data_IF_299763159852
#
_entry.id   IF_299763159852
#
_cell.length_a   1.000
_cell.length_b   1.000
_cell.length_c   1.000
_cell.angle_alpha   90.00
_cell.angle_beta   90.00
_cell.angle_gamma   90.00
#
_symmetry.space_group_name_H-M   'P 1'
#
loop_
_entity.id
_entity.type
_entity.pdbx_description
1 polymer ?
#
# COMPACT_ATOMS: atom_id res chain seq x y z
N UNK A 1 18.78 -7.25 -4.98
CA UNK A 1 18.84 -7.01 -3.79
C UNK A 1 18.36 -6.23 -3.10
N UNK A 2 16.73 -6.65 -2.55
CA UNK A 2 15.86 -6.17 -2.42
C UNK A 2 16.18 -4.68 -1.56
N UNK A 3 15.50 -3.58 -1.57
CA UNK A 3 15.54 -2.44 -0.53
C UNK A 3 15.53 -2.71 1.22
N UNK A 4 14.80 -3.74 1.42
CA UNK A 4 14.11 -3.73 2.45
C UNK A 4 15.55 -4.65 3.27
N UNK A 5 16.43 -5.21 2.40
CA UNK A 5 17.96 -6.07 3.22
C UNK A 5 18.82 -4.75 3.41
N UNK A 6 18.60 -3.70 2.50
CA UNK A 6 19.82 -2.19 2.43
C UNK A 6 19.07 -1.69 4.02
N UNK A 7 17.63 -1.53 4.14
CA UNK A 7 16.99 -0.85 5.11
C UNK A 7 16.93 -1.54 6.30
N UNK A 8 16.84 -2.78 6.45
CA UNK A 8 17.33 -3.67 7.59
C UNK A 8 18.91 -3.39 8.21
N UNK A 9 19.72 -3.45 7.50
CA UNK A 9 21.08 -3.31 7.20
C UNK A 9 21.47 -2.26 8.05
N UNK A 10 20.77 -0.73 7.56
CA UNK A 10 20.93 0.22 7.74
C UNK A 10 20.06 1.02 9.39
N UNK A 11 19.05 -0.34 9.44
CA UNK A 11 18.58 -0.10 10.91
C UNK A 11 18.94 -0.48 11.99
N UNK A 12 19.88 -1.97 11.21
CA UNK A 12 20.71 -2.45 12.18
C UNK A 12 21.77 -2.24 12.79
N UNK A 13 22.68 -0.79 11.80
CA UNK A 13 24.23 -0.79 11.89
C UNK A 13 23.52 0.57 12.91
N UNK A 14 22.25 1.60 12.67
CA UNK A 14 21.69 2.82 13.40
C UNK A 14 21.81 2.23 14.98
N UNK A 15 21.61 0.86 15.22
CA UNK A 15 20.89 0.13 16.27
C UNK A 15 22.12 -0.18 16.86
N UNK A 16 23.38 -0.67 16.57
CA UNK A 16 24.06 -1.47 16.94
C UNK A 16 25.34 0.06 17.35
N UNK A 17 25.20 1.22 16.55
CA UNK A 17 25.93 2.29 17.09
C UNK A 17 25.42 2.83 18.38
N UNK A 18 24.21 2.66 18.28
CA UNK A 18 23.34 3.20 19.34
C UNK A 18 23.72 2.89 20.61
N UNK A 19 23.88 1.58 20.49
CA UNK A 19 24.00 0.74 21.78
C UNK A 19 25.73 0.16 21.92
N UNK A 20 26.30 0.22 20.54
CA UNK A 20 27.79 0.36 21.28
C UNK A 20 28.28 1.65 21.86
N UNK A 21 27.23 2.65 21.54
CA UNK A 21 28.09 4.01 22.36
C UNK A 21 27.23 3.89 23.30
N UNK A 22 26.56 3.34 23.81
CA UNK A 22 25.29 3.25 25.21
C UNK A 22 26.54 2.44 25.96
N UNK A 23 26.94 1.87 26.02
CA UNK A 23 27.91 0.41 26.49
C UNK A 23 29.11 1.49 26.85
N UNK A 24 29.68 1.81 25.77
CA UNK A 24 30.92 2.49 25.83
C UNK A 24 30.94 3.84 26.85
N UNK A 25 29.44 4.70 26.99
CA UNK A 25 28.89 5.33 27.81
C UNK A 25 29.03 5.02 29.28
N UNK A 26 28.49 3.93 29.94
CA UNK A 26 27.98 3.24 30.63
C UNK A 26 29.38 2.93 31.36
N UNK A 27 30.56 2.81 30.61
CA UNK A 27 31.82 2.42 31.50
C UNK A 27 32.59 3.85 31.62
N UNK A 28 32.25 4.49 30.83
CA UNK A 28 32.96 6.25 31.15
C UNK A 28 32.15 6.73 32.23
N UNK A 29 30.69 6.71 32.47
CA UNK A 29 30.42 7.08 33.49
C UNK A 29 30.87 7.20 34.79
N UNK A 30 31.37 5.40 34.91
CA UNK A 30 31.83 4.95 36.38
C UNK A 30 33.12 5.72 36.62
N UNK A 31 33.55 6.42 35.82
CA UNK A 31 35.23 7.32 36.27
C UNK A 31 34.77 8.72 36.36
N UNK A 32 34.22 9.49 35.87
CA UNK A 32 33.66 10.82 36.06
C UNK A 32 32.23 11.33 35.85
N UNK A 33 32.15 12.00 37.02
CA UNK A 33 30.66 12.95 37.09
C UNK A 33 30.62 13.74 35.87
N UNK A 34 29.33 13.49 35.25
CA UNK A 34 28.93 13.90 33.88
C UNK A 34 28.07 15.27 34.50
N UNK A 35 28.48 16.67 34.03
CA UNK A 35 28.92 17.39 32.60
C UNK A 35 28.32 17.70 31.39
N UNK A 36 27.53 18.67 31.08
CA UNK A 36 26.76 19.54 30.24
C UNK A 36 26.82 18.78 28.81
N UNK A 37 28.54 18.10 28.80
CA UNK A 37 28.43 17.55 27.53
C UNK A 37 27.31 16.41 27.08
N UNK A 38 27.04 15.99 28.25
CA UNK A 38 25.78 14.68 28.02
C UNK A 38 24.53 15.11 28.14
N UNK A 39 24.09 15.91 28.61
CA UNK A 39 23.32 16.86 28.46
C UNK A 39 22.45 17.35 27.09
N UNK A 40 23.84 17.65 26.37
CA UNK A 40 23.75 18.13 25.07
C UNK A 40 24.07 17.11 24.03
N UNK A 41 24.61 15.78 23.91
CA UNK A 41 24.51 13.94 23.47
C UNK A 41 22.93 14.16 23.43
N UNK A 42 22.01 14.10 24.64
CA UNK A 42 20.92 13.60 24.26
C UNK A 42 20.06 14.33 23.72
N UNK A 43 20.22 15.63 23.94
CA UNK A 43 19.02 16.52 22.97
C UNK A 43 19.41 16.43 21.37
N UNK A 44 20.71 16.22 20.63
CA UNK A 44 21.12 16.32 19.81
C UNK A 44 20.75 14.75 19.30
N UNK A 45 20.67 13.82 19.92
CA UNK A 45 19.80 12.21 19.70
C UNK A 45 18.24 12.43 19.73
N UNK A 46 17.95 13.60 20.33
CA UNK A 46 16.09 13.38 20.70
C UNK A 46 15.93 14.10 19.42
N UNK A 47 16.51 15.28 18.87
CA UNK A 47 16.21 16.26 18.05
C UNK A 47 16.61 15.10 16.18
N UNK A 48 17.62 14.33 16.21
CA UNK A 48 17.14 13.53 15.20
C UNK A 48 16.49 12.56 14.89
N UNK A 49 16.13 11.96 16.18
CA UNK A 49 14.82 10.93 16.31
C UNK A 49 13.76 11.79 16.02
N UNK A 50 13.24 12.98 16.46
CA UNK A 50 12.12 13.73 16.34
C UNK A 50 12.05 14.14 14.66
N UNK A 51 13.04 14.94 14.07
CA UNK A 51 13.61 15.06 12.56
C UNK A 51 13.00 13.44 11.92
N UNK A 52 13.55 12.56 12.22
CA UNK A 52 13.50 11.08 11.70
C UNK A 52 11.93 10.61 11.56
N UNK A 53 10.97 10.30 13.10
CA UNK A 53 10.08 10.40 12.61
C UNK A 53 8.70 11.82 11.99
N UNK A 54 9.05 12.84 11.98
CA UNK A 54 9.11 13.64 11.10
C UNK A 54 8.87 13.69 9.69
N UNK A 55 9.67 13.30 9.38
CA UNK A 55 10.36 13.06 7.93
C UNK A 55 9.54 11.10 7.05
N UNK A 56 9.49 10.49 8.84
CA UNK A 56 8.76 8.80 7.95
C UNK A 56 7.11 9.06 8.51
N UNK A 57 6.99 10.06 9.10
CA UNK A 57 5.48 10.38 9.32
C UNK A 57 4.41 11.28 9.03
N UNK A 58 5.37 12.12 7.69
CA UNK A 58 3.91 13.04 6.88
C UNK A 58 4.56 12.97 4.99
N UNK A 59 4.82 12.08 4.91
CA UNK A 59 5.11 11.62 3.67
C UNK A 59 2.86 11.74 3.05
N UNK A 60 2.70 12.17 2.41
CA UNK A 60 0.95 12.51 2.07
C UNK A 60 0.81 11.49 1.34
N UNK A 61 0.16 10.86 1.25
CA UNK A 61 -0.03 9.56 0.59
C UNK A 61 0.03 9.82 -1.12
N UNK A 62 1.19 9.68 -1.67
CA UNK A 62 1.38 9.91 -2.84
C UNK A 62 0.50 9.04 -4.56
N UNK A 63 -0.26 8.45 -3.23
CA UNK A 63 -1.01 7.53 -4.20
C UNK A 63 -2.35 7.68 -3.80
N UNK A 64 -3.02 8.86 -4.62
CA UNK A 64 -4.70 8.82 -4.24
C UNK A 64 -6.05 7.71 -5.03
N UNK A 65 -6.93 7.25 -3.82
CA UNK A 65 -8.02 6.13 -4.86
C UNK A 65 -8.42 7.12 -6.27
N UNK A 66 -8.66 6.97 -7.38
CA UNK A 66 -9.78 7.49 -8.19
C UNK A 66 -10.69 7.08 -8.52
N UNK A 67 -12.04 7.67 -7.38
CA UNK A 67 -13.06 7.95 -7.64
C UNK A 67 -14.22 8.22 -8.83
N UNK A 68 -13.30 9.03 -10.03
CA UNK A 68 -14.16 8.85 -10.69
C UNK A 68 -14.34 7.54 -11.76
N UNK A 69 -13.30 6.77 -11.60
CA UNK A 69 -12.98 5.60 -12.18
C UNK A 69 -13.34 4.55 -11.56
N UNK A 70 -13.83 4.39 -9.73
CA UNK A 70 -14.93 3.43 -9.46
C UNK A 70 -15.85 4.16 -9.55
N UNK A 71 -16.34 5.12 -9.91
CA UNK A 71 -17.65 5.91 -10.18
C UNK A 71 -18.39 5.11 -11.81
N UNK A 72 -17.62 4.93 -12.81
CA UNK A 72 -17.25 4.82 -14.22
C UNK A 72 -17.47 2.89 -14.15
N UNK A 73 -16.72 2.16 -13.47
CA UNK A 73 -16.78 0.98 -13.12
C UNK A 73 -18.28 0.84 -12.75
N UNK A 74 -18.86 1.36 -11.55
CA UNK A 74 -19.77 0.86 -10.35
C UNK A 74 -21.17 1.44 -11.73
N UNK A 75 -21.09 2.27 -12.32
CA UNK A 75 -22.33 2.29 -13.27
C UNK A 75 -22.21 1.24 -14.40
N UNK A 76 -21.24 0.95 -14.69
CA UNK A 76 -20.89 0.07 -16.03
C UNK A 76 -21.49 -1.49 -15.47
N UNK A 77 -21.05 -1.82 -14.38
CA UNK A 77 -21.74 -3.23 -13.54
C UNK A 77 -23.22 -2.77 -12.94
N UNK A 78 -23.58 -1.88 -12.93
CA UNK A 78 -25.13 -1.71 -12.60
C UNK A 78 -26.20 -1.68 -14.19
N UNK A 79 -25.13 -1.17 -15.05
CA UNK A 79 -26.25 -0.92 -16.28
C UNK A 79 -26.22 -2.26 -16.95
N UNK A 80 -24.72 -2.88 -16.95
CA UNK A 80 -24.55 -4.05 -18.24
C UNK A 80 -24.29 -5.03 -17.36
N UNK A 81 -24.27 -5.41 -15.79
CA UNK A 81 -23.86 -6.45 -15.44
C UNK A 81 -22.04 -6.99 -16.18
N UNK A 82 -21.58 -5.95 -16.62
CA UNK A 82 -20.18 -6.29 -17.14
C UNK A 82 -19.27 -5.49 -17.31
N UNK A 83 -18.14 -5.18 -16.90
CA UNK A 83 -16.86 -3.70 -17.06
C UNK A 83 -15.75 -4.37 -18.12
N UNK A 84 -15.11 -3.69 -18.76
CA UNK A 84 -14.11 -3.60 -19.94
C UNK A 84 -13.34 -2.45 -19.46
N UNK A 85 -12.09 -2.97 -18.40
CA UNK A 85 -11.74 -2.23 -18.04
C UNK A 85 -11.07 -1.41 -19.44
N UNK A 86 -10.40 -2.12 -20.40
CA UNK A 86 -9.99 -1.32 -21.54
C UNK A 86 -10.29 -0.29 -22.31
N UNK A 87 -11.86 -0.16 -22.45
CA UNK A 87 -12.37 0.67 -22.53
C UNK A 87 -12.85 2.03 -21.17
N UNK A 88 -12.97 1.56 -20.32
CA UNK A 88 -12.91 2.49 -19.28
C UNK A 88 -12.08 3.68 -18.55
N UNK A 89 -10.92 2.26 -18.69
CA UNK A 89 -9.63 3.43 -18.71
C UNK A 89 -8.89 4.04 -19.65
N UNK A 90 -8.65 5.52 -19.34
CA UNK A 90 -8.21 6.46 -20.14
C UNK A 90 -6.86 6.68 -19.95
N UNK A 91 -6.17 5.58 -19.32
CA UNK A 91 -4.62 5.47 -19.36
C UNK A 91 -3.97 4.39 -19.95
N UNK A 92 -2.84 3.96 -19.90
CA UNK A 92 -2.13 2.64 -20.11
C UNK A 92 -1.78 2.13 -19.17
N UNK A 93 -1.95 0.50 -19.25
CA UNK A 93 -1.43 -0.21 -18.50
C UNK A 93 -1.26 -1.62 -18.83
N UNK A 94 -0.73 -2.33 -18.18
CA UNK A 94 -0.34 -3.85 -18.59
C UNK A 94 -1.12 -4.81 -17.93
N UNK A 95 -1.23 -4.30 -16.95
CA UNK A 95 -1.99 -5.65 -15.62
C UNK A 95 -2.93 -4.92 -15.06
N UNK A 96 -3.63 -5.66 -14.54
CA UNK A 96 -4.95 -5.31 -13.38
C UNK A 96 -4.78 -6.49 -11.62
N UNK A 97 -4.60 -5.83 -11.07
CA UNK A 97 -4.89 -6.80 -10.09
C UNK A 97 -6.02 -6.59 -9.33
N UNK A 98 -7.18 -7.28 -9.24
CA UNK A 98 -8.16 -7.57 -8.42
C UNK A 98 -8.06 -7.98 -6.71
N UNK A 99 -7.77 -7.04 -6.29
CA UNK A 99 -7.93 -6.85 -4.66
C UNK A 99 -8.88 -7.65 -3.05
N UNK A 100 -8.82 -8.28 -2.80
CA UNK A 100 -9.65 -8.00 -1.54
C UNK A 100 -8.99 -7.57 -0.32
N UNK A 101 -10.29 -6.53 0.67
CA UNK A 101 -9.30 -5.36 1.28
C UNK A 101 -8.33 -6.19 2.34
N UNK A 102 -8.62 -7.95 2.71
CA UNK A 102 -7.06 -8.57 3.26
C UNK A 102 -6.20 -9.36 2.60
N UNK A 103 -5.86 -8.98 0.99
CA UNK A 103 -4.85 -9.23 0.21
C UNK A 103 -3.80 -8.59 0.69
N UNK A 104 -2.25 -8.72 1.01
CA UNK A 104 -1.24 -8.34 1.82
C UNK A 104 -0.53 -7.74 0.24
N UNK A 105 -0.96 -6.50 -0.01
CA UNK A 105 -0.26 -5.89 -1.01
C UNK A 105 1.09 -6.14 -1.25
N UNK A 106 2.03 -5.65 -0.41
CA UNK A 106 2.97 -6.25 -0.32
C UNK A 106 4.07 -7.21 -0.33
N UNK A 107 2.82 -8.16 -0.79
CA UNK A 107 3.63 -9.59 -1.03
C UNK A 107 3.57 -9.11 -2.54
N UNK A 108 2.43 -9.27 -3.15
CA UNK A 108 1.32 -8.88 -4.88
C UNK A 108 2.65 -7.96 -5.49
N UNK A 109 2.61 -6.89 -5.01
CA UNK A 109 3.24 -5.86 -5.83
C UNK A 109 4.88 -5.29 -6.09
N UNK A 110 5.60 -5.38 -6.80
CA UNK A 110 6.70 -4.96 -6.97
C UNK A 110 7.21 -3.64 -6.60
N UNK A 111 6.02 -2.58 -6.57
CA UNK A 111 5.99 -1.16 -6.42
C UNK A 111 6.41 -0.91 -4.82
N UNK A 112 7.32 -0.98 -4.68
CA UNK A 112 7.96 -0.35 -3.12
C UNK A 112 7.45 0.78 -3.11
N UNK A 113 7.06 1.80 -3.59
CA UNK A 113 6.55 3.21 -3.59
C UNK A 113 4.96 2.92 -3.13
N UNK A 114 3.81 2.10 -4.27
CA UNK A 114 3.03 2.35 -4.09
C UNK A 114 2.90 1.77 -2.10
N UNK A 115 3.40 0.54 -2.15
CA UNK A 115 3.19 -0.18 -0.70
C UNK A 115 3.27 0.57 -0.14
N UNK A 116 4.00 1.89 0.44
CA UNK A 116 4.42 2.69 1.67
C UNK A 116 3.43 3.36 1.90
N UNK A 117 3.17 4.10 0.30
CA UNK A 117 2.83 5.53 0.20
C UNK A 117 1.44 5.84 -0.54
N UNK A 118 0.56 4.43 -0.55
CA UNK A 118 -0.73 4.47 -0.86
C UNK A 118 -1.70 4.78 0.16
N UNK A 119 -3.03 5.53 0.12
CA UNK A 119 -3.95 6.07 1.04
C UNK A 119 -4.44 4.80 1.39
N UNK A 120 -4.94 4.26 2.32
CA UNK A 120 -5.32 2.80 2.82
C UNK A 120 -7.03 3.44 2.42
N UNK A 121 -7.94 2.08 2.04
CA UNK A 121 -9.23 2.39 1.88
C UNK A 121 -9.42 2.16 3.25
N UNK A 122 -10.10 3.29 3.78
CA UNK A 122 -11.39 3.30 5.14
C UNK A 122 -12.28 2.23 4.32
N UNK A 123 -12.48 0.87 4.77
CA UNK A 123 -13.66 0.01 4.61
C UNK A 123 -13.53 -1.50 3.92
N UNK A 124 -13.87 -2.36 4.38
CA UNK A 124 -13.66 -3.69 3.69
C UNK A 124 -14.08 -3.53 2.03
N UNK A 125 -13.33 -3.18 1.67
CA UNK A 125 -13.86 -2.20 0.01
C UNK A 125 -12.38 -3.67 -0.80
N UNK A 126 -12.88 -4.52 -1.79
CA UNK A 126 -12.35 -5.02 -2.68
C UNK A 126 -11.85 -3.83 -3.65
N UNK A 127 -10.80 -3.85 -4.29
CA UNK A 127 -9.76 -2.68 -5.33
C UNK A 127 -9.05 -3.74 -6.10
N UNK A 128 -8.62 -2.11 -7.05
CA UNK A 128 -8.05 -2.69 -8.56
C UNK A 128 -7.02 -2.15 -8.69
N UNK A 129 -5.84 -2.38 -8.70
CA UNK A 129 -4.72 -1.54 -9.55
C UNK A 129 -3.74 -2.11 -10.32
N UNK A 130 -3.54 -1.14 -10.80
CA UNK A 130 -3.81 -1.02 -12.35
C UNK A 130 -1.79 -0.60 -12.76
N UNK A 131 -1.51 -1.85 -13.27
CA UNK A 131 0.18 -1.57 -13.23
C UNK A 131 0.29 -1.22 -14.62
N UNK A 132 1.87 -0.45 -14.89
CA UNK A 132 2.40 -0.42 -16.21
C UNK A 132 3.45 -1.56 -16.79
N UNK A 133 4.06 -1.56 -17.84
CA UNK A 133 4.97 -2.21 -18.61
C UNK A 133 6.51 -2.23 -17.52
N UNK A 134 6.61 -1.50 -16.74
CA UNK A 134 7.39 -1.23 -15.76
C UNK A 134 7.08 -1.90 -14.16
N UNK A 135 6.39 -2.51 -14.34
CA UNK A 135 5.46 -2.80 -12.54
C UNK A 135 5.22 -1.83 -12.12
N UNK A 136 5.41 -0.40 -12.13
CA UNK A 136 4.79 0.53 -11.38
C UNK A 136 3.21 0.73 -11.35
N UNK A 137 2.91 1.16 -10.01
CA UNK A 137 1.24 0.91 -10.05
C UNK A 137 0.65 2.36 -10.55
N UNK A 138 0.13 2.77 -11.80
CA UNK A 138 -0.15 4.09 -12.52
C UNK A 138 -1.75 4.30 -11.87
N UNK A 139 -2.76 3.53 -12.02
CA UNK A 139 -3.74 4.28 -10.62
C UNK A 139 -4.23 2.89 -9.46
N UNK A 140 -4.88 3.33 -8.85
CA UNK A 140 -5.92 2.41 -7.90
C UNK A 140 -7.44 2.76 -7.81
N UNK A 141 -8.06 1.89 -7.71
CA UNK A 141 -9.55 2.31 -7.82
C UNK A 141 -10.46 0.96 -6.63
N UNK A 142 -11.17 1.60 -5.61
CA UNK A 142 -11.72 0.93 -4.43
C UNK A 142 -12.91 0.14 -5.97
N UNK A 143 -13.80 -0.78 -5.09
CA UNK A 143 -14.96 -1.33 -5.10
C UNK A 143 -15.43 -1.40 -4.00
N UNK A 144 -16.46 -0.74 -3.70
CA UNK A 144 -17.45 -0.76 -3.07
C UNK A 144 -17.94 -1.77 -2.23
N UNK A 145 -18.03 -1.84 -1.38
CA UNK A 145 -18.90 -3.19 -0.74
C UNK A 145 -19.90 -4.03 -1.11
N UNK A 146 -20.83 -3.43 -2.16
CA UNK A 146 -22.13 -3.94 -3.25
C UNK A 146 -21.51 -5.26 -3.54
N UNK A 147 -20.06 -4.70 -4.36
CA UNK A 147 -19.58 -5.63 -5.31
C UNK A 147 -17.97 -6.49 -4.45
N UNK A 148 -18.56 -7.64 -4.90
CA UNK A 148 -17.99 -8.84 -3.64
C UNK A 148 -17.14 -9.37 -5.15
N UNK A 149 -15.87 -9.81 -4.77
CA UNK A 149 -15.05 -11.07 -5.25
C UNK A 149 -14.60 -12.10 -4.71
N UNK A 150 -15.33 -12.91 -5.44
CA UNK A 150 -15.40 -14.60 -5.26
C UNK A 150 -13.50 -15.00 -4.63
N UNK A 151 -14.00 -16.02 -4.53
CA UNK A 151 -12.74 -16.89 -4.09
C UNK A 151 -11.06 -16.69 -4.28
N UNK A 152 -10.68 -15.49 -3.98
CA UNK A 152 -9.38 -15.25 -4.04
C UNK A 152 -9.06 -13.82 -3.32
N UNK A 153 -7.94 -14.23 -2.27
CA UNK A 153 -7.55 -12.41 -2.06
C UNK A 153 -7.27 -11.74 -2.72
N UNK A 154 -6.49 -12.17 -4.20
CA UNK A 154 -6.07 -11.29 -4.89
C UNK A 154 -5.77 -12.39 -6.49
N UNK A 155 -5.92 -11.29 -7.71
CA UNK A 155 -5.92 -12.55 -8.85
C UNK A 155 -5.27 -11.04 -9.81
N UNK A 156 -4.37 -11.51 -10.73
CA UNK A 156 -3.57 -10.85 -11.82
C UNK A 156 -4.22 -11.05 -12.92
N UNK A 157 -4.62 -10.10 -13.73
CA UNK A 157 -4.99 -10.23 -15.48
C UNK A 157 -4.52 -9.46 -15.80
N UNK A 158 -3.78 -9.88 -17.36
CA UNK A 158 -3.09 -9.18 -18.49
C UNK A 158 -4.54 -8.19 -19.01
N UNK A 159 -4.10 -6.91 -19.61
CA UNK A 159 -4.86 -5.75 -20.19
C UNK A 159 -5.42 -6.26 -21.17
N UNK A 160 -5.63 -7.65 -21.76
CA UNK A 160 -6.19 -7.96 -23.05
C UNK A 160 -7.49 -9.14 -22.31
N UNK A 161 -7.06 -9.57 -20.88
CA UNK A 161 -8.19 -10.31 -20.57
C UNK A 161 -8.90 -9.33 -19.32
N UNK A 162 -9.11 -7.57 -19.04
CA UNK A 162 -9.25 -7.41 -17.90
C UNK A 162 -10.77 -6.66 -18.55
N UNK A 163 -11.57 -8.13 -18.85
CA UNK A 163 -13.06 -7.82 -18.59
C UNK A 163 -13.72 -8.65 -17.78
N UNK A 164 -14.51 -7.68 -17.01
CA UNK A 164 -14.98 -8.55 -16.08
C UNK A 164 -16.47 -8.68 -15.93
N UNK A 165 -17.34 -10.07 -15.62
CA UNK A 165 -18.94 -10.10 -15.28
C UNK A 165 -19.12 -10.46 -14.13
N UNK A 166 -20.15 -9.53 -13.75
CA UNK A 166 -20.88 -9.30 -12.05
C UNK A 166 -22.53 -9.93 -12.55
N UNK A 167 -22.40 -11.20 -11.59
CA UNK A 167 -23.83 -11.52 -11.53
C UNK A 167 -24.59 -10.56 -10.39
N UNK A 168 -25.38 -10.09 -10.72
CA UNK A 168 -26.28 -9.51 -9.35
C UNK A 168 -27.59 -10.27 -8.45
N UNK A 169 -26.66 -10.30 -7.37
CA UNK A 169 -27.62 -10.97 -6.36
C UNK A 169 -28.18 -10.20 -5.27
N UNK A 170 -29.65 -10.47 -5.58
CA UNK A 170 -30.78 -9.54 -4.78
C UNK A 170 -31.10 -10.30 -3.56
N UNK A 171 -30.85 -10.20 -2.09
CA UNK A 171 -31.45 -10.04 -1.14
C UNK A 171 -32.13 -9.17 -0.18
N UNK A 172 -33.14 -9.92 0.28
CA UNK A 172 -34.08 -9.00 0.70
C UNK A 172 -34.13 -7.63 1.21
N UNK A 173 -32.90 -7.10 1.48
CA UNK A 173 -32.55 -5.75 2.31
C UNK A 173 -31.48 -5.35 1.35
N UNK A 174 -30.76 -6.03 0.30
CA UNK A 174 -29.41 -5.70 -0.13
C UNK A 174 -28.95 -6.28 -1.55
N UNK A 175 -28.55 -5.29 -2.66
CA UNK A 175 -28.26 -6.19 -3.72
C UNK A 175 -26.71 -6.38 -4.30
N UNK A 176 -26.42 -7.44 -3.57
CA UNK A 176 -24.91 -7.36 -4.12
C UNK A 176 -24.29 -7.91 -5.66
N UNK A 177 -23.17 -7.24 -6.43
CA UNK A 177 -22.74 -7.65 -7.52
C UNK A 177 -21.41 -8.71 -7.26
N UNK A 178 -21.69 -10.17 -7.70
CA UNK A 178 -20.88 -10.66 -7.62
C UNK A 178 -19.66 -10.91 -8.33
N UNK A 179 -18.62 -10.71 -8.38
CA UNK A 179 -17.55 -10.96 -10.08
C UNK A 179 -17.51 -12.85 -10.15
N UNK A 180 -17.83 -12.96 -11.35
CA UNK A 180 -17.73 -14.74 -11.97
C UNK A 180 -16.34 -14.92 -12.43
N UNK A 181 -15.51 -15.19 -12.24
CA UNK A 181 -14.09 -15.91 -12.87
C UNK A 181 -14.48 -16.51 -14.09
N UNK A 182 -14.38 -15.58 -15.18
CA UNK A 182 -14.46 -17.05 -16.53
C UNK A 182 -13.04 -16.80 -16.37
N UNK A 183 -12.51 -18.44 -16.52
CA UNK A 183 -11.41 -19.22 -16.79
C UNK A 183 -11.07 -19.30 -18.03
#
# INVERSE_FOLDING_TARGET
MSDTSLLHSTLWMIITFVIGFTCVDTIARSWHGMSIIHDIIIIIITIIIAFIIETYTFDEPKFNPDFDLENKIAENIELNGSIDLNKLADFEFRKVYICSSEAPIEHILEDGVFTISHRPFNNDNNYLIFVNEENEVVKFTGLNKKYKILNSTFKEYAREDAIFKFNKLEYKDKTIYELNYFS
#
